data_IF_607343872354
#
_entry.id   IF_607343872354
#
_cell.length_a   1.000
_cell.length_b   1.000
_cell.length_c   1.000
_cell.angle_alpha   90.00
_cell.angle_beta   90.00
_cell.angle_gamma   90.00
#
_symmetry.space_group_name_H-M   'P 1'
#
loop_
_entity.id
_entity.type
_entity.pdbx_description
1 polymer ?
#
# COMPACT_ATOMS: atom_id res chain seq x y z
N UNK A 1 19.78 4.69 -14.23
CA UNK A 1 19.61 4.47 -12.81
C UNK A 1 18.39 3.50 -12.99
N UNK A 2 18.23 2.73 -12.52
CA UNK A 2 16.73 2.23 -11.89
C UNK A 2 16.17 2.61 -10.84
N UNK A 3 14.64 2.79 -11.33
CA UNK A 3 13.71 2.89 -10.53
C UNK A 3 13.49 2.12 -9.34
N UNK A 4 12.93 2.17 -8.28
CA UNK A 4 12.77 1.68 -7.65
C UNK A 4 11.37 0.77 -7.99
N UNK A 5 10.50 -0.64 -8.00
CA UNK A 5 9.62 -0.84 -8.32
C UNK A 5 8.65 -0.73 -7.60
N UNK A 6 8.00 0.64 -8.63
CA UNK A 6 6.27 1.34 -7.70
C UNK A 6 5.53 0.50 -8.65
N UNK A 7 4.21 0.58 -7.74
CA UNK A 7 3.18 -0.38 -7.89
C UNK A 7 1.89 0.66 -7.78
N UNK A 8 0.90 0.19 -8.47
CA UNK A 8 -0.49 1.57 -8.51
C UNK A 8 -1.55 -0.01 -7.89
N UNK A 9 -2.21 0.11 -6.76
CA UNK A 9 -2.61 -0.70 -6.28
C UNK A 9 -4.32 -0.32 -6.09
N UNK A 10 -5.26 -1.31 -6.86
CA UNK A 10 -6.27 -0.87 -6.73
C UNK A 10 -7.10 -1.51 -5.62
N UNK A 11 -7.51 -0.96 -4.75
CA UNK A 11 -8.12 -2.02 -3.34
C UNK A 11 -9.35 -2.72 -3.77
N UNK A 12 -9.42 -3.74 -3.23
CA UNK A 12 -10.58 -4.63 -3.41
C UNK A 12 -11.14 -4.48 -2.06
N UNK A 13 -12.78 -4.94 -1.68
CA UNK A 13 -13.60 -5.45 -0.32
C UNK A 13 -12.84 -5.98 0.52
N UNK A 14 -12.60 -5.96 1.58
CA UNK A 14 -11.97 -6.36 2.62
C UNK A 14 -10.11 -6.25 2.25
N UNK A 15 -9.42 -5.42 1.78
CA UNK A 15 -8.42 -4.87 1.76
C UNK A 15 -8.06 -4.24 3.16
N UNK A 16 -6.66 -4.60 3.42
CA UNK A 16 -6.43 -3.61 5.01
C UNK A 16 -5.21 -3.20 4.17
N UNK A 17 -4.24 -2.33 5.19
CA UNK A 17 -2.66 -1.92 5.23
C UNK A 17 -1.81 -3.12 5.62
N UNK A 18 -2.44 -3.72 6.68
CA UNK A 18 -1.83 -5.49 6.89
C UNK A 18 -1.37 -5.85 5.60
N UNK A 19 -2.56 -6.52 5.13
CA UNK A 19 -2.83 -7.91 3.92
C UNK A 19 -2.08 -7.16 2.96
N UNK A 20 -1.93 -5.83 2.23
CA UNK A 20 -1.53 -5.23 1.49
C UNK A 20 0.59 -4.93 1.77
N UNK A 21 0.20 -4.51 3.08
CA UNK A 21 1.87 -4.41 3.74
C UNK A 21 2.66 -5.81 3.22
N UNK A 22 2.20 -6.99 3.43
CA UNK A 22 2.70 -7.92 4.02
C UNK A 22 3.02 -8.63 2.31
N UNK A 23 2.00 -8.64 1.53
CA UNK A 23 1.66 -9.05 -0.13
C UNK A 23 2.95 -8.36 -0.54
N UNK A 24 3.52 -6.72 -0.61
CA UNK A 24 4.41 -6.59 -1.54
C UNK A 24 5.44 -5.99 -0.09
N UNK A 25 5.78 -6.74 0.59
CA UNK A 25 6.99 -6.20 1.30
C UNK A 25 6.95 -4.99 2.03
N UNK A 26 6.20 -4.28 2.62
CA UNK A 26 6.53 -2.94 3.13
C UNK A 26 5.76 -3.58 4.18
N UNK A 27 6.12 -2.39 5.69
CA UNK A 27 5.85 -2.16 6.92
C UNK A 27 4.80 -1.20 6.46
N UNK A 28 3.42 -1.53 7.69
CA UNK A 28 2.01 -1.26 7.45
C UNK A 28 2.58 0.41 7.75
N UNK A 29 3.62 1.04 8.44
CA UNK A 29 4.01 1.82 8.47
C UNK A 29 4.36 3.05 7.06
N UNK A 30 4.62 2.42 6.52
CA UNK A 30 5.47 2.95 5.16
C UNK A 30 4.41 2.66 3.90
N UNK A 31 3.24 1.82 4.12
CA UNK A 31 2.02 2.27 3.48
C UNK A 31 1.24 3.12 4.07
N UNK A 32 1.00 3.36 4.80
CA UNK A 32 0.29 4.63 5.29
C UNK A 32 0.99 5.85 5.09
N UNK A 33 2.37 5.78 5.62
CA UNK A 33 2.63 7.10 5.78
C UNK A 33 2.63 7.91 3.77
N UNK A 34 2.89 6.76 3.27
CA UNK A 34 3.54 6.51 1.48
C UNK A 34 1.70 7.23 0.75
N UNK A 35 0.88 7.08 1.24
CA UNK A 35 -0.56 7.21 0.97
C UNK A 35 -1.23 7.99 1.48
N UNK A 36 -0.40 8.88 2.37
CA UNK A 36 -1.24 9.52 3.46
C UNK A 36 -2.79 9.22 4.58
N UNK A 37 -2.20 7.77 4.44
CA UNK A 37 -3.29 7.29 5.19
C UNK A 37 -3.77 7.84 6.65
N UNK A 38 -5.00 8.30 7.22
CA UNK A 38 -5.48 8.67 8.62
C UNK A 38 -6.07 7.70 8.86
N UNK A 39 -6.32 6.11 8.24
CA UNK A 39 -6.31 5.20 9.59
C UNK A 39 -6.48 3.83 8.71
N UNK A 40 -6.49 3.33 9.60
CA UNK A 40 -6.81 1.47 8.70
C UNK A 40 -7.62 1.08 8.07
N UNK A 41 -8.84 1.76 7.85
CA UNK A 41 -9.83 1.60 6.57
C UNK A 41 -9.54 1.84 5.31
N UNK A 42 -9.39 1.26 4.62
CA UNK A 42 -9.44 1.21 3.31
C UNK A 42 -10.90 1.04 2.36
N UNK A 43 -11.18 1.99 1.86
CA UNK A 43 -12.35 1.82 0.86
C UNK A 43 -12.06 0.69 -0.44
N UNK A 44 -13.06 0.26 -0.79
CA UNK A 44 -12.86 -0.62 -2.03
C UNK A 44 -12.61 0.95 -3.11
N UNK A 45 -11.70 0.36 -4.27
CA UNK A 45 -11.53 1.38 -5.40
C UNK A 45 -10.48 2.63 -5.39
N UNK A 46 -9.79 2.27 -4.09
CA UNK A 46 -8.59 3.31 -3.88
C UNK A 46 -7.71 3.17 -4.08
N UNK A 47 -6.96 4.03 -5.04
CA UNK A 47 -5.41 3.99 -5.38
C UNK A 47 -4.38 4.06 -4.34
N UNK A 48 -3.83 3.29 -4.26
CA UNK A 48 -2.34 3.30 -3.37
C UNK A 48 -1.03 3.12 -4.25
N UNK A 49 -0.05 3.68 -3.99
CA UNK A 49 1.24 3.95 -4.31
C UNK A 49 2.12 2.48 -3.28
N UNK A 50 2.63 1.77 -4.02
CA UNK A 50 3.62 0.77 -3.08
C UNK A 50 4.64 0.72 -3.67
N UNK A 51 5.84 0.51 -2.85
CA UNK A 51 6.88 0.35 -3.43
C UNK A 51 8.08 -0.68 -2.86
N UNK A 52 7.56 -1.73 -3.48
CA UNK A 52 7.85 -3.21 -3.46
C UNK A 52 9.46 -3.10 -2.61
N UNK A 53 9.56 -3.35 -1.41
CA UNK A 53 10.57 -4.08 -0.58
C UNK A 53 11.12 -3.09 0.19
N UNK A 54 10.34 -1.68 0.03
CA UNK A 54 10.85 -0.78 1.22
C UNK A 54 11.40 -1.16 2.26
#
# INVERSE_FOLDING_TARGET
AELPSAVIYITAPGDDPWSIGRKYHMPVKAVRELNALESDELKPGRKLLLVKGL
#
